data_IF_292093828220
#
_entry.id   IF_292093828220
#
_cell.length_a   1.000
_cell.length_b   1.000
_cell.length_c   1.000
_cell.angle_alpha   90.00
_cell.angle_beta   90.00
_cell.angle_gamma   90.00
#
_symmetry.space_group_name_H-M   'P 1'
#
loop_
_entity.id
_entity.type
_entity.pdbx_description
1 polymer ?
#
# COMPACT_ATOMS: atom_id res chain seq x y z
N UNK A 1 17.33 -9.13 -18.36
CA UNK A 1 17.55 -8.21 -18.45
C UNK A 1 16.40 -7.69 -17.39
N UNK A 2 14.73 -7.71 -17.98
CA UNK A 2 13.63 -6.74 -17.27
C UNK A 2 13.44 -7.69 -15.54
N UNK A 3 14.24 -8.68 -15.40
CA UNK A 3 13.59 -8.61 -13.89
C UNK A 3 14.37 -7.88 -12.90
N UNK A 4 15.96 -6.83 -13.59
CA UNK A 4 16.10 -6.24 -12.39
C UNK A 4 15.31 -4.71 -12.42
N UNK A 5 14.21 -4.71 -13.51
CA UNK A 5 14.05 -3.07 -12.89
C UNK A 5 12.57 -3.19 -12.10
N UNK A 6 12.50 -4.83 -12.16
CA UNK A 6 11.17 -4.54 -11.27
C UNK A 6 11.53 -4.52 -10.12
N UNK A 7 12.73 -4.98 -9.50
CA UNK A 7 13.02 -5.04 -8.31
C UNK A 7 13.44 -3.84 -7.36
N UNK A 8 13.86 -3.15 -8.36
CA UNK A 8 13.96 -1.19 -7.82
C UNK A 8 12.97 -0.17 -7.57
N UNK A 9 12.00 -0.93 -7.65
CA UNK A 9 10.38 -0.46 -7.43
C UNK A 9 9.70 -0.59 -6.42
N UNK A 10 10.38 -1.93 -5.95
CA UNK A 10 9.89 -2.66 -4.57
C UNK A 10 10.60 -2.24 -3.27
N UNK A 11 12.14 -1.91 -3.82
CA UNK A 11 12.52 -1.41 -2.64
C UNK A 11 12.86 -0.02 -1.60
N UNK A 12 12.35 0.85 -2.59
CA UNK A 12 11.64 2.37 -1.91
C UNK A 12 11.02 2.02 -1.09
N UNK A 13 9.86 1.71 -0.94
CA UNK A 13 9.11 1.45 0.03
C UNK A 13 9.38 0.95 1.48
N UNK A 14 10.13 -0.48 1.15
CA UNK A 14 11.16 -0.75 2.35
C UNK A 14 12.09 0.01 3.05
N UNK A 15 12.60 1.60 2.44
CA UNK A 15 13.51 1.60 3.40
C UNK A 15 12.61 2.97 4.30
N UNK A 16 11.87 3.46 4.15
CA UNK A 16 10.77 3.82 5.01
C UNK A 16 10.55 3.00 6.14
N UNK A 17 10.05 2.00 6.10
CA UNK A 17 9.37 1.11 7.13
C UNK A 17 10.71 0.56 7.71
N UNK A 18 11.87 0.41 7.41
CA UNK A 18 12.97 -0.44 7.98
C UNK A 18 13.49 1.02 8.81
N UNK A 19 13.43 2.19 8.41
CA UNK A 19 14.20 3.24 8.88
C UNK A 19 13.15 3.65 10.51
N UNK A 20 12.11 3.44 10.51
CA UNK A 20 11.02 3.29 11.18
C UNK A 20 11.20 2.29 12.92
N UNK A 21 11.02 1.06 11.82
CA UNK A 21 11.36 0.22 13.04
C UNK A 21 13.04 -0.14 13.49
N UNK A 22 13.89 0.34 13.00
CA UNK A 22 14.90 0.69 13.72
C UNK A 22 15.59 1.47 14.46
N UNK A 23 14.96 2.35 14.45
CA UNK A 23 15.02 3.86 15.50
C UNK A 23 14.23 3.74 16.82
N UNK A 24 13.23 2.69 17.17
CA UNK A 24 12.42 3.09 18.28
C UNK A 24 11.78 4.29 18.72
N UNK A 25 11.68 4.73 17.70
CA UNK A 25 10.74 6.47 17.29
C UNK A 25 9.70 6.28 18.23
N UNK A 26 9.25 6.98 18.79
CA UNK A 26 8.06 7.37 19.59
C UNK A 26 7.11 7.72 18.32
N UNK A 27 6.02 7.65 19.16
CA UNK A 27 4.35 7.81 17.98
C UNK A 27 4.43 9.26 17.28
N UNK A 28 4.82 9.91 18.47
CA UNK A 28 4.74 11.50 17.97
C UNK A 28 5.90 11.93 16.65
N UNK A 29 7.36 11.14 16.85
CA UNK A 29 8.50 11.11 15.74
C UNK A 29 7.93 10.22 14.12
N UNK A 30 6.94 9.31 14.35
CA UNK A 30 6.92 8.44 13.44
C UNK A 30 5.82 9.38 12.54
N UNK A 31 4.73 10.12 13.32
CA UNK A 31 3.25 11.28 12.67
C UNK A 31 4.44 11.83 11.94
N UNK A 32 5.35 12.81 12.38
CA UNK A 32 5.70 13.89 12.07
C UNK A 32 6.56 13.65 10.82
N UNK A 33 7.76 12.27 10.86
CA UNK A 33 8.61 11.75 9.83
C UNK A 33 7.37 11.51 8.87
N UNK A 34 6.40 10.89 8.53
CA UNK A 34 4.97 10.75 8.07
C UNK A 34 4.50 11.87 7.33
N UNK A 35 3.65 13.05 7.95
CA UNK A 35 3.72 14.10 7.48
C UNK A 35 4.78 14.68 6.26
N UNK A 36 5.94 14.78 6.74
CA UNK A 36 6.83 14.90 6.07
C UNK A 36 7.72 14.60 4.66
N UNK A 37 7.37 13.30 4.76
CA UNK A 37 7.47 12.40 3.39
C UNK A 37 6.85 11.52 3.14
N UNK A 38 5.82 11.27 4.06
CA UNK A 38 4.54 10.62 3.25
C UNK A 38 3.06 10.89 2.32
N UNK A 39 2.98 11.90 3.38
CA UNK A 39 1.80 12.90 2.94
C UNK A 39 2.07 13.96 1.46
N UNK A 40 3.24 14.44 0.97
CA UNK A 40 3.35 15.16 0.00
C UNK A 40 3.42 14.30 -1.65
N UNK A 41 3.73 12.05 -1.00
CA UNK A 41 3.92 11.29 -2.04
C UNK A 41 2.29 11.20 -1.98
N UNK A 42 1.61 10.74 -1.23
CA UNK A 42 -0.06 10.20 -0.97
C UNK A 42 -0.58 11.66 -1.64
N UNK A 43 -0.34 12.88 -1.76
CA UNK A 43 -1.28 14.56 -2.18
C UNK A 43 -0.65 14.17 -3.55
N UNK A 44 0.26 13.83 -3.95
CA UNK A 44 0.61 14.03 -5.69
C UNK A 44 -0.10 12.55 -6.55
N UNK A 45 -0.21 10.85 -5.79
CA UNK A 45 -0.32 10.51 -6.13
C UNK A 45 -2.14 10.63 -6.50
N UNK A 46 -3.06 11.22 -5.45
CA UNK A 46 -4.37 11.34 -5.34
C UNK A 46 -4.22 12.41 -6.68
N UNK A 47 -3.75 13.42 -6.70
CA UNK A 47 -3.75 14.23 -7.67
C UNK A 47 -3.22 13.43 -9.10
N UNK A 48 -2.75 12.99 -9.22
CA UNK A 48 -2.48 12.06 -10.63
C UNK A 48 -3.72 10.87 -11.02
N UNK A 49 -4.60 10.63 -9.49
CA UNK A 49 -5.42 9.40 -9.83
C UNK A 49 -6.46 10.67 -10.49
N UNK A 50 -6.66 11.74 -9.70
CA UNK A 50 -7.84 12.42 -10.08
C UNK A 50 -7.76 13.06 -11.51
N UNK A 51 -6.07 13.28 -12.06
CA UNK A 51 -6.27 13.87 -13.35
C UNK A 51 -6.16 12.58 -14.45
N UNK A 52 -5.82 11.29 -14.10
CA UNK A 52 -5.84 10.64 -14.62
C UNK A 52 -7.88 10.01 -15.85
N UNK A 53 -8.23 10.44 -14.56
CA UNK A 53 -10.01 9.83 -14.39
C UNK A 53 -10.50 11.53 -15.64
N UNK A 54 -10.14 12.56 -15.41
CA UNK A 54 -10.66 13.47 -16.50
C UNK A 54 -10.11 13.04 -17.94
N UNK A 55 -9.53 12.38 -18.11
CA UNK A 55 -8.98 11.61 -19.53
C UNK A 55 -10.43 10.93 -20.19
N UNK A 56 -10.93 11.87 -21.13
CA UNK A 56 -11.71 10.82 -21.97
C UNK A 56 -11.50 9.88 -23.03
N UNK A 57 -10.20 9.64 -22.86
CA UNK A 57 -9.66 8.45 -23.96
C UNK A 57 -9.74 6.95 -22.97
N UNK A 58 -10.01 7.00 -21.44
CA UNK A 58 -10.22 6.07 -21.00
C UNK A 58 -11.69 5.43 -21.25
N UNK A 59 -12.12 4.18 -21.81
CA UNK A 59 -13.57 3.40 -21.73
C UNK A 59 -13.59 3.71 -19.75
N UNK A 60 -14.90 3.50 -19.52
CA UNK A 60 -15.41 3.90 -18.09
C UNK A 60 -15.25 2.30 -17.64
N UNK A 61 -15.50 1.41 -18.36
CA UNK A 61 -15.65 -0.18 -18.46
C UNK A 61 -14.14 -0.61 -18.13
N UNK A 62 -12.79 -0.45 -18.69
CA UNK A 62 -12.04 -0.61 -18.66
C UNK A 62 -11.32 -1.03 -16.75
N UNK A 63 -10.23 -1.82 -16.86
CA UNK A 63 -9.77 -2.68 -15.81
C UNK A 63 -9.35 -1.21 -14.84
N UNK A 64 -8.16 -0.55 -15.69
CA UNK A 64 -7.68 0.65 -15.48
C UNK A 64 -8.60 2.09 -14.32
N UNK A 65 -9.34 2.13 -15.24
CA UNK A 65 -10.76 2.75 -15.31
C UNK A 65 -11.64 2.62 -13.62
N UNK A 66 -11.32 1.29 -13.62
CA UNK A 66 -12.12 0.95 -12.45
C UNK A 66 -11.16 0.88 -11.00
N UNK A 67 -10.25 0.70 -11.83
CA UNK A 67 -8.81 1.09 -10.38
C UNK A 67 -8.99 2.09 -9.82
N UNK A 68 -8.85 2.98 -10.77
CA UNK A 68 -8.72 4.67 -10.74
C UNK A 68 -10.00 5.06 -9.64
N UNK A 69 -11.55 4.57 -9.98
CA UNK A 69 -12.34 4.96 -9.30
C UNK A 69 -12.28 4.24 -7.94
N UNK A 70 -11.91 3.11 -7.64
CA UNK A 70 -11.58 2.07 -6.35
C UNK A 70 -11.18 3.08 -5.60
N UNK A 71 -9.73 3.36 -5.99
CA UNK A 71 -8.58 4.53 -5.27
C UNK A 71 -9.09 5.08 -4.99
N UNK A 72 -9.59 6.43 -5.86
CA UNK A 72 -10.43 7.82 -5.40
C UNK A 72 -11.57 7.48 -4.28
N UNK A 73 -12.48 6.59 -4.30
CA UNK A 73 -13.57 6.40 -3.50
C UNK A 73 -12.87 6.07 -2.12
N UNK A 74 -11.73 5.71 -1.81
CA UNK A 74 -11.27 5.35 -0.53
C UNK A 74 -9.77 6.15 -0.19
N UNK A 75 -9.49 7.06 -0.61
CA UNK A 75 -8.72 8.13 -0.30
C UNK A 75 -9.30 8.32 1.30
N UNK A 76 -9.89 8.94 1.39
CA UNK A 76 -9.79 9.04 2.82
C UNK A 76 -9.74 7.89 3.70
N UNK A 77 -9.57 6.39 3.55
CA UNK A 77 -9.35 5.80 4.26
C UNK A 77 -7.53 5.24 3.74
N UNK A 78 -7.21 5.52 2.69
CA UNK A 78 -5.68 4.99 2.53
C UNK A 78 -5.37 6.84 2.95
N UNK A 79 -5.76 7.86 3.93
CA UNK A 79 -5.01 8.84 4.10
C UNK A 79 -5.00 8.61 5.94
N UNK A 80 -6.13 7.29 6.38
CA UNK A 80 -6.03 7.28 7.90
C UNK A 80 -4.17 6.77 8.47
N UNK A 81 -3.43 6.04 7.57
CA UNK A 81 -1.99 5.73 7.64
C UNK A 81 -1.73 7.00 8.49
N UNK A 82 -1.45 8.45 7.67
CA UNK A 82 -1.41 9.59 8.12
C UNK A 82 -1.17 10.10 9.06
N UNK A 83 -2.81 10.07 9.42
CA UNK A 83 -3.16 10.63 10.92
C UNK A 83 -3.02 9.65 12.10
N UNK A 84 -2.93 8.75 12.20
CA UNK A 84 -2.61 7.11 12.89
C UNK A 84 -0.95 6.75 13.03
N UNK A 85 0.02 7.35 13.90
CA UNK A 85 1.02 6.64 13.88
C UNK A 85 1.11 4.88 13.98
N UNK A 86 0.14 4.62 15.11
CA UNK A 86 0.09 3.74 15.34
C UNK A 86 -0.19 2.54 14.41
N UNK A 87 -0.96 3.07 13.29
CA UNK A 87 -1.32 1.84 12.06
C UNK A 87 -0.05 1.98 11.52
N UNK A 88 0.15 0.36 11.09
CA UNK A 88 1.57 0.25 9.79
C UNK A 88 1.20 0.36 8.63
N UNK A 89 2.38 1.50 7.99
CA UNK A 89 2.38 1.19 6.51
C UNK A 89 2.15 0.50 5.74
N UNK A 90 2.62 -0.74 6.12
CA UNK A 90 3.03 -1.85 5.37
C UNK A 90 1.63 -3.13 6.20
N UNK A 91 1.02 -3.74 4.95
CA UNK A 91 0.13 -4.39 4.84
C UNK A 91 1.13 -5.45 5.03
N UNK A 92 2.23 -6.63 5.08
CA UNK A 92 3.40 -7.36 5.19
C UNK A 92 2.19 -7.70 6.27
N UNK A 93 2.26 -7.78 7.37
CA UNK A 93 1.39 -8.05 8.85
C UNK A 93 0.81 -9.36 7.91
N UNK A 94 -0.71 -8.22 7.89
CA UNK A 94 -2.12 -8.66 7.48
C UNK A 94 -1.82 -9.63 6.10
N UNK A 95 -1.17 -9.37 5.48
CA UNK A 95 -0.56 -11.03 4.28
C UNK A 95 -0.13 -11.95 4.69
N UNK A 96 0.77 -11.62 5.55
CA UNK A 96 1.41 -12.91 6.75
C UNK A 96 0.15 -13.63 6.89
N UNK A 97 -0.49 -12.69 7.98
CA UNK A 97 -1.82 -13.40 9.04
C UNK A 97 -2.74 -14.12 7.76
N UNK A 98 -3.13 -13.58 6.72
CA UNK A 98 -4.01 -13.77 5.91
C UNK A 98 -3.49 -15.53 5.09
N UNK A 99 -2.71 -15.31 4.48
CA UNK A 99 -1.72 -16.32 4.01
C UNK A 99 -1.93 -18.09 4.92
N UNK A 100 -1.88 -17.98 6.42
CA UNK A 100 -2.44 -19.24 6.93
C UNK A 100 -3.97 -19.97 6.29
N UNK A 101 -4.56 -18.78 6.05
CA UNK A 101 -6.51 -19.71 5.79
C UNK A 101 -6.10 -20.37 4.57
N UNK A 102 -5.89 -19.68 3.57
CA UNK A 102 -5.32 -21.02 2.25
C UNK A 102 -4.52 -21.86 2.33
N UNK A 103 -3.22 -21.74 3.04
CA UNK A 103 -2.72 -22.83 3.25
C UNK A 103 -3.45 -23.92 4.24
N UNK A 104 -4.08 -23.43 5.17
CA UNK A 104 -5.05 -24.65 5.63
C UNK A 104 -5.96 -25.14 5.18
N UNK A 105 -6.71 -24.73 4.25
CA UNK A 105 -7.34 -25.23 3.41
C UNK A 105 -6.84 -26.41 2.20
N UNK A 106 -5.52 -25.67 1.96
CA UNK A 106 -5.01 -26.68 1.18
C UNK A 106 -4.75 -27.78 2.14
N UNK A 107 -4.21 -28.08 3.10
CA UNK A 107 -3.29 -29.08 4.02
C UNK A 107 -4.98 -30.07 4.05
N UNK A 108 -5.98 -29.56 4.45
CA UNK A 108 -6.97 -30.10 4.77
C UNK A 108 -7.49 -31.53 4.10
N UNK A 109 -7.09 -31.19 2.64
CA UNK A 109 -7.07 -32.09 1.44
C UNK A 109 -6.23 -33.21 1.32
N UNK A 110 -5.61 -33.21 2.59
CA UNK A 110 -4.47 -33.96 2.43
C UNK A 110 -4.32 -34.76 3.64
N UNK A 111 -5.29 -34.38 4.83
CA UNK A 111 -5.09 -34.84 6.34
C UNK A 111 -5.95 -36.89 6.04
N UNK A 112 -5.87 -37.33 5.41
CA UNK A 112 -7.08 -38.96 4.91
C UNK A 112 -6.14 -39.85 4.52
N UNK A 113 -4.41 -39.55 5.36
CA UNK A 113 -3.57 -40.66 5.06
C UNK A 113 -2.99 -40.66 6.70
#
# INVERSE_FOLDING_TARGET
MVYMLWKGRKYGKYEHGKHIRYKQLNLADIHAYRQQHSEPLVTDFFRWVYQQRQRTDLLPKSPFAKALHYAHERESQLKVFLSNPALPMDTNHLERALRVIPMGRKNYLFCWS
#
